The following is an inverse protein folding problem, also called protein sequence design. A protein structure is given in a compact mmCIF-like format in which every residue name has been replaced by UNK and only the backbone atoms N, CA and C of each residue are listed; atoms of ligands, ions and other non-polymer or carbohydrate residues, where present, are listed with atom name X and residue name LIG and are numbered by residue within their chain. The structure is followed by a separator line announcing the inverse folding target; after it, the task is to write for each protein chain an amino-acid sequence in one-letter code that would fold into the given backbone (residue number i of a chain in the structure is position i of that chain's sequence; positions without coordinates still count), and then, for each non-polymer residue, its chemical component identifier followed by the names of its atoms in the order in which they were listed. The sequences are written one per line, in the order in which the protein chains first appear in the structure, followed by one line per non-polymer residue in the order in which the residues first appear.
data_IF_289297168213
#
_entry.id   IF_289297168213
#
_cell.length_a   1.000
_cell.length_b   1.000
_cell.length_c   1.000
_cell.angle_alpha   90.00
_cell.angle_beta   90.00
_cell.angle_gamma   90.00
#
_symmetry.space_group_name_H-M   'P 1'
#
loop_
_entity.id
_entity.type
_entity.pdbx_description
1 polymer ?
2 non-polymer ?
3 water ?
#
# COMPACT_ATOMS: atom_id res chain seq x y z
N UNK A 3 -1.33 -15.24 3.02
CA UNK A 3 -0.88 -14.39 1.86
C UNK A 3 0.43 -13.64 2.12
N UNK A 4 1.48 -14.10 1.46
CA UNK A 4 2.85 -13.51 1.53
C UNK A 4 3.28 -13.07 0.15
N UNK A 5 3.88 -11.88 0.03
CA UNK A 5 4.44 -11.45 -1.23
C UNK A 5 5.62 -10.50 -0.98
N UNK A 6 6.33 -10.19 -2.05
CA UNK A 6 7.38 -9.23 -2.05
C UNK A 6 7.45 -8.71 -3.47
N UNK A 7 8.04 -7.54 -3.70
CA UNK A 7 8.35 -7.17 -5.06
C UNK A 7 9.18 -5.95 -5.14
N UNK A 8 9.19 -5.30 -6.30
CA UNK A 8 9.89 -4.02 -6.39
C UNK A 8 9.44 -3.26 -7.55
N UNK A 9 9.69 -1.95 -7.51
CA UNK A 9 9.36 -1.02 -8.57
C UNK A 9 10.54 -0.06 -8.78
N UNK A 10 10.81 0.26 -10.03
CA UNK A 10 11.71 1.36 -10.32
C UNK A 10 10.88 2.62 -10.52
N UNK A 11 11.29 3.70 -9.89
CA UNK A 11 10.53 4.91 -9.94
C UNK A 11 11.39 6.04 -10.47
N UNK A 12 10.73 7.00 -11.10
CA UNK A 12 11.39 8.16 -11.64
C UNK A 12 11.40 9.22 -10.56
N UNK A 13 12.53 9.38 -9.89
CA UNK A 13 12.65 10.42 -8.87
C UNK A 13 13.72 10.01 -7.92
N UNK A 14 14.24 10.96 -7.14
CA UNK A 14 15.23 10.59 -6.13
C UNK A 14 14.56 9.97 -4.90
N UNK A 15 15.39 9.36 -4.05
CA UNK A 15 14.90 8.68 -2.86
C UNK A 15 14.07 9.67 -2.06
N UNK A 16 14.60 10.87 -1.88
CA UNK A 16 13.88 11.98 -1.29
C UNK A 16 12.60 12.37 -2.03
N UNK A 17 12.58 12.31 -3.34
CA UNK A 17 11.35 12.70 -4.04
C UNK A 17 10.22 11.71 -3.73
N UNK A 18 10.59 10.43 -3.66
CA UNK A 18 9.68 9.31 -3.42
C UNK A 18 9.24 9.29 -1.97
N UNK A 19 10.20 9.38 -1.05
CA UNK A 19 9.88 9.40 0.38
C UNK A 19 8.86 10.51 0.77
N UNK A 20 9.01 11.70 0.23
CA UNK A 20 8.05 12.77 0.54
C UNK A 20 6.61 12.52 0.01
N UNK A 21 6.45 11.75 -1.08
CA UNK A 21 5.09 11.35 -1.52
C UNK A 21 4.52 10.27 -0.62
N UNK A 22 5.37 9.30 -0.30
CA UNK A 22 4.95 8.18 0.49
C UNK A 22 4.56 8.58 1.93
N UNK A 23 5.07 9.71 2.41
CA UNK A 23 4.81 10.14 3.78
C UNK A 23 3.75 11.25 3.87
N UNK A 24 3.19 11.63 2.73
CA UNK A 24 2.19 12.70 2.66
C UNK A 24 0.76 12.15 2.68
N UNK A 25 0.06 12.21 3.83
CA UNK A 25 -1.27 11.57 3.88
C UNK A 25 -2.33 12.06 2.88
N UNK A 26 -2.26 13.31 2.43
CA UNK A 26 -3.17 13.75 1.34
C UNK A 26 -2.89 13.07 0.01
N UNK A 27 -1.63 12.80 -0.28
CA UNK A 27 -1.25 12.13 -1.48
C UNK A 27 -1.62 10.61 -1.42
N UNK A 28 -1.45 10.00 -0.25
CA UNK A 28 -1.78 8.61 -0.07
C UNK A 28 -3.29 8.39 -0.25
N UNK A 29 -4.10 9.18 0.45
CA UNK A 29 -5.55 9.13 0.28
C UNK A 29 -6.00 9.07 -1.17
N UNK A 30 -5.33 9.87 -2.00
CA UNK A 30 -5.54 9.96 -3.41
C UNK A 30 -5.02 8.75 -4.15
N UNK A 31 -3.91 8.17 -3.71
CA UNK A 31 -3.33 6.99 -4.43
C UNK A 31 -3.82 5.60 -3.98
N UNK A 32 -4.49 5.50 -2.84
CA UNK A 32 -5.01 4.19 -2.36
C UNK A 32 -6.34 4.04 -3.02
N UNK A 33 -6.57 2.92 -3.67
CA UNK A 33 -7.85 2.80 -4.35
C UNK A 33 -9.03 2.63 -3.40
N UNK A 34 -10.08 3.39 -3.64
CA UNK A 34 -11.27 3.26 -2.82
C UNK A 34 -11.24 4.16 -1.62
N UNK A 35 -10.09 4.78 -1.38
CA UNK A 35 -9.89 5.59 -0.21
C UNK A 35 -10.62 6.92 -0.33
N UNK A 36 -11.61 7.11 0.55
CA UNK A 36 -12.46 8.30 0.57
C UNK A 36 -11.83 9.30 1.51
N UNK A 37 -11.38 8.81 2.68
CA UNK A 37 -10.60 9.62 3.60
C UNK A 37 -9.57 8.81 4.39
N UNK A 38 -8.43 9.46 4.68
CA UNK A 38 -7.43 9.01 5.65
C UNK A 38 -7.43 10.01 6.79
N UNK A 39 -7.96 9.61 7.94
CA UNK A 39 -7.96 10.45 9.13
C UNK A 39 -6.85 10.02 10.09
N UNK A 40 -5.99 10.98 10.44
CA UNK A 40 -5.08 10.83 11.57
C UNK A 40 -5.84 10.59 12.88
N UNK A 41 -5.52 9.50 13.56
CA UNK A 41 -6.25 9.18 14.77
C UNK A 41 -5.22 8.93 15.86
N UNK A 42 -3.97 9.12 15.50
CA UNK A 42 -2.88 8.77 16.42
C UNK A 42 -1.54 9.10 15.82
N UNK A 43 -0.48 8.76 16.54
CA UNK A 43 0.84 9.07 16.02
C UNK A 43 1.22 8.06 14.93
N UNK A 44 1.32 8.57 13.71
CA UNK A 44 1.66 7.76 12.53
C UNK A 44 0.59 6.66 12.30
N UNK A 45 -0.66 7.00 12.62
CA UNK A 45 -1.79 6.05 12.67
C UNK A 45 -3.01 6.72 12.05
N UNK A 46 -3.53 6.11 10.99
CA UNK A 46 -4.67 6.65 10.27
C UNK A 46 -5.82 5.66 10.23
N UNK A 47 -6.99 6.22 9.94
CA UNK A 47 -8.20 5.48 9.73
C UNK A 47 -8.58 5.79 8.29
N UNK A 48 -8.70 4.72 7.52
CA UNK A 48 -9.07 4.84 6.15
C UNK A 48 -10.49 4.28 5.96
N UNK A 49 -11.31 5.05 5.24
CA UNK A 49 -12.65 4.63 4.81
C UNK A 49 -12.52 4.15 3.35
N UNK A 50 -12.54 2.84 3.14
CA UNK A 50 -12.30 2.29 1.79
C UNK A 50 -13.59 1.78 1.13
N UNK A 51 -13.88 2.29 -0.05
CA UNK A 51 -14.98 1.74 -0.83
C UNK A 51 -14.42 1.09 -2.07
N UNK A 52 -14.30 -0.21 -2.02
CA UNK A 52 -13.62 -0.93 -3.05
C UNK A 52 -14.64 -1.53 -4.02
N UNK A 53 -14.56 -1.07 -5.28
CA UNK A 53 -15.44 -1.49 -6.37
C UNK A 53 -15.04 -2.77 -7.09
N UNK A 54 -13.79 -3.19 -6.98
CA UNK A 54 -13.37 -4.41 -7.65
C UNK A 54 -14.35 -5.49 -7.27
N UNK A 55 -15.11 -5.95 -8.25
CA UNK A 55 -16.06 -7.06 -8.13
C UNK A 55 -15.67 -8.24 -7.24
N UNK A 56 -14.48 -8.79 -7.39
CA UNK A 56 -14.16 -10.00 -6.61
C UNK A 56 -14.13 -9.73 -5.09
N UNK A 57 -13.91 -8.46 -4.73
CA UNK A 57 -13.72 -8.08 -3.33
C UNK A 57 -14.61 -6.91 -2.94
N UNK A 58 -15.56 -6.59 -3.81
CA UNK A 58 -16.38 -5.41 -3.66
C UNK A 58 -16.97 -5.31 -2.23
N UNK A 59 -17.02 -4.11 -1.69
CA UNK A 59 -17.28 -3.94 -0.28
C UNK A 59 -16.76 -2.61 0.26
N UNK A 60 -17.25 -2.31 1.47
CA UNK A 60 -16.85 -1.17 2.25
C UNK A 60 -16.06 -1.68 3.45
N UNK A 61 -14.91 -1.06 3.67
CA UNK A 61 -14.01 -1.57 4.68
C UNK A 61 -13.52 -0.39 5.42
N UNK A 62 -13.29 -0.58 6.71
CA UNK A 62 -12.51 0.38 7.51
C UNK A 62 -11.17 -0.25 7.82
N UNK A 63 -10.11 0.57 7.75
CA UNK A 63 -8.76 0.08 7.89
C UNK A 63 -8.05 0.96 8.85
N UNK A 64 -7.33 0.36 9.80
CA UNK A 64 -6.34 1.09 10.58
C UNK A 64 -4.95 0.87 9.94
N UNK A 65 -4.28 1.96 9.61
CA UNK A 65 -2.95 1.90 9.00
C UNK A 65 -1.99 2.62 9.91
N UNK A 66 -1.04 1.88 10.49
CA UNK A 66 0.06 2.43 11.29
C UNK A 66 1.44 2.37 10.58
N UNK A 67 2.07 3.53 10.40
CA UNK A 67 3.46 3.63 9.92
C UNK A 67 4.45 3.51 11.10
N UNK A 68 5.28 2.47 11.15
CA UNK A 68 6.26 2.30 12.22
C UNK A 68 7.73 2.12 11.69
N UNK A 69 8.71 2.04 12.60
CA UNK A 69 10.14 1.81 12.30
C UNK A 69 10.60 2.79 11.22
N UNK A 70 10.23 4.03 11.38
CA UNK A 70 10.33 4.99 10.31
C UNK A 70 11.73 5.53 10.24
N UNK A 71 12.39 5.28 9.10
CA UNK A 71 13.72 5.75 8.91
C UNK A 71 14.15 6.62 7.74
N UNK A 72 13.98 7.92 7.82
CA UNK A 72 13.71 8.75 6.68
C UNK A 72 15.12 8.88 6.02
N UNK A 73 15.18 9.12 4.70
CA UNK A 73 14.07 8.99 3.80
C UNK A 73 14.07 7.58 3.10
N UNK A 74 14.39 6.49 3.79
CA UNK A 74 14.62 5.24 3.07
C UNK A 74 13.94 3.94 3.55
N UNK A 75 13.36 3.89 4.72
CA UNK A 75 12.77 2.65 5.17
C UNK A 75 11.56 2.88 6.07
N UNK A 76 10.48 2.12 5.91
CA UNK A 76 9.45 2.03 6.97
C UNK A 76 8.71 0.70 7.00
N UNK A 77 7.91 0.50 8.06
CA UNK A 77 7.04 -0.65 8.16
C UNK A 77 5.60 -0.19 8.25
N UNK A 78 4.67 -1.02 7.76
CA UNK A 78 3.24 -0.73 7.82
C UNK A 78 2.51 -1.81 8.55
N UNK A 79 1.59 -1.44 9.44
CA UNK A 79 0.68 -2.43 10.05
C UNK A 79 -0.70 -2.03 9.61
N UNK A 80 -1.41 -2.98 8.99
CA UNK A 80 -2.77 -2.74 8.50
C UNK A 80 -3.81 -3.72 9.12
N UNK A 81 -4.87 -3.15 9.73
CA UNK A 81 -6.06 -3.88 10.19
C UNK A 81 -7.30 -3.35 9.49
N UNK A 82 -7.85 -4.14 8.59
CA UNK A 82 -8.99 -3.74 7.78
C UNK A 82 -10.16 -4.71 8.00
N UNK A 83 -11.38 -4.21 7.96
CA UNK A 83 -12.55 -5.04 8.27
C UNK A 83 -13.75 -4.51 7.57
N UNK A 84 -14.58 -5.42 7.11
CA UNK A 84 -15.82 -5.00 6.52
C UNK A 84 -16.78 -6.15 6.35
N UNK A 85 -17.91 -5.83 5.74
CA UNK A 85 -18.92 -6.80 5.33
C UNK A 85 -18.34 -8.05 4.79
N UNK A 86 -17.50 -7.96 3.70
CA UNK A 86 -16.96 -9.18 3.06
C UNK A 86 -15.89 -9.90 3.82
N UNK A 87 -15.35 -9.28 4.87
CA UNK A 87 -14.38 -10.00 5.71
C UNK A 87 -13.28 -9.09 6.22
N UNK A 88 -12.16 -9.68 6.60
CA UNK A 88 -11.10 -8.91 7.22
C UNK A 88 -9.66 -9.31 6.70
N UNK A 89 -8.74 -8.38 7.00
CA UNK A 89 -7.33 -8.39 6.61
C UNK A 89 -6.42 -7.86 7.75
N UNK A 90 -5.57 -8.71 8.28
CA UNK A 90 -4.47 -8.23 9.10
C UNK A 90 -3.13 -8.38 8.34
N UNK A 91 -2.43 -7.26 8.16
CA UNK A 91 -1.23 -7.25 7.36
C UNK A 91 -0.04 -6.45 7.96
N UNK A 92 1.17 -6.91 7.71
CA UNK A 92 2.35 -6.07 7.91
C UNK A 92 3.19 -6.04 6.62
N UNK A 93 3.84 -4.91 6.37
CA UNK A 93 4.77 -4.82 5.28
C UNK A 93 5.98 -4.05 5.68
N UNK A 94 7.05 -4.20 4.89
CA UNK A 94 8.29 -3.46 5.03
C UNK A 94 8.62 -2.83 3.68
N UNK A 95 8.96 -1.55 3.71
CA UNK A 95 9.36 -0.85 2.52
C UNK A 95 10.81 -0.28 2.66
N UNK A 96 11.62 -0.49 1.62
CA UNK A 96 12.97 0.05 1.56
C UNK A 96 13.15 0.81 0.26
N UNK A 97 13.73 2.01 0.36
CA UNK A 97 14.07 2.76 -0.82
C UNK A 97 15.60 2.65 -1.06
N UNK A 98 15.96 2.34 -2.31
CA UNK A 98 17.34 2.20 -2.73
C UNK A 98 17.64 3.03 -3.95
N UNK A 99 18.63 3.93 -3.86
CA UNK A 99 18.97 4.73 -5.03
C UNK A 99 19.68 3.78 -5.99
N UNK A 100 19.23 3.72 -7.24
CA UNK A 100 19.97 2.91 -8.23
C UNK A 100 20.91 3.80 -9.04
N UNK A 101 20.62 5.10 -9.02
CA UNK A 101 21.60 6.08 -9.39
C UNK A 101 21.28 7.44 -8.79
N UNK A 102 21.79 8.47 -9.46
CA UNK A 102 21.45 9.87 -9.24
C UNK A 102 19.95 10.23 -9.49
N UNK A 103 19.31 9.64 -10.52
CA UNK A 103 17.91 10.00 -10.97
C UNK A 103 16.79 8.99 -10.65
N UNK A 104 17.15 7.82 -10.11
CA UNK A 104 16.27 6.64 -10.11
C UNK A 104 16.30 5.86 -8.79
N UNK A 105 15.12 5.47 -8.32
CA UNK A 105 14.98 4.80 -7.03
C UNK A 105 14.36 3.44 -7.18
N UNK A 106 14.90 2.46 -6.51
CA UNK A 106 14.24 1.21 -6.43
C UNK A 106 13.51 1.08 -5.07
N UNK A 107 12.20 0.92 -5.14
CA UNK A 107 11.40 0.56 -3.99
C UNK A 107 11.24 -0.98 -3.90
N UNK A 108 11.36 -1.82 -2.79
CA UNK A 108 11.13 -3.24 -2.54
C UNK A 108 10.19 -3.43 -1.35
N UNK A 109 9.60 -4.26 -1.39
CA UNK A 109 8.65 -4.45 -0.30
C UNK A 109 8.47 -5.92 -0.07
N UNK A 110 7.91 -6.19 1.08
CA UNK A 110 7.66 -7.50 1.56
C UNK A 110 6.33 -7.28 2.30
N UNK A 111 5.41 -8.23 2.22
CA UNK A 111 4.20 -8.12 3.05
C UNK A 111 3.68 -9.46 3.47
N UNK A 112 2.84 -9.43 4.49
CA UNK A 112 2.35 -10.64 5.09
C UNK A 112 0.94 -10.34 5.59
N UNK A 113 -0.06 -11.07 5.06
CA UNK A 113 -1.48 -10.79 5.36
C UNK A 113 -2.30 -12.00 5.73
N UNK A 114 -3.01 -11.89 6.83
CA UNK A 114 -4.07 -12.84 7.20
C UNK A 114 -5.40 -12.29 6.67
N UNK A 115 -6.06 -13.04 5.79
CA UNK A 115 -7.35 -12.62 5.20
C UNK A 115 -8.44 -13.58 5.66
N UNK A 116 -9.56 -13.05 6.16
CA UNK A 116 -10.65 -13.90 6.68
C UNK A 116 -11.98 -13.41 6.14
N UNK A 117 -13.05 -14.18 6.44
CA UNK A 117 -14.41 -13.89 6.05
C UNK A 117 -14.75 -14.51 4.72
N UNK A 118 -15.90 -14.13 4.16
CA UNK A 118 -16.34 -14.80 2.93
C UNK A 118 -15.30 -14.55 1.79
N UNK A 119 -14.65 -13.39 1.83
CA UNK A 119 -13.71 -13.00 0.80
C UNK A 119 -12.47 -13.89 0.76
N UNK A 120 -12.17 -14.57 1.87
CA UNK A 120 -10.99 -15.43 1.98
C UNK A 120 -11.09 -16.62 1.01
N UNK A 121 -12.32 -16.95 0.62
CA UNK A 121 -12.61 -18.19 -0.07
C UNK A 121 -12.29 -18.08 -1.56
N UNK A 122 -12.18 -16.85 -2.07
CA UNK A 122 -12.01 -16.61 -3.50
C UNK A 122 -10.81 -17.32 -4.12
N UNK A 123 -9.82 -17.69 -3.30
CA UNK A 123 -8.59 -18.29 -3.80
C UNK A 123 -7.32 -17.51 -3.48
N UNK A 124 -6.27 -18.23 -3.12
CA UNK A 124 -4.94 -17.60 -2.87
C UNK A 124 -4.39 -16.87 -4.10
N UNK A 125 -4.59 -17.45 -5.27
CA UNK A 125 -3.97 -16.93 -6.48
C UNK A 125 -4.65 -15.62 -6.90
N UNK A 126 -5.96 -15.64 -6.73
CA UNK A 126 -6.81 -14.52 -6.99
C UNK A 126 -6.80 -13.32 -6.02
N UNK A 127 -6.93 -13.49 -4.71
CA UNK A 127 -5.93 -13.02 -3.71
C UNK A 127 -4.68 -12.08 -3.92
N UNK A 128 -3.45 -12.62 -4.07
CA UNK A 128 -2.90 -13.01 -5.38
C UNK A 128 -2.98 -11.77 -6.27
N UNK A 129 -3.94 -11.85 -7.19
CA UNK A 129 -4.03 -10.89 -8.28
C UNK A 129 -4.62 -9.58 -7.89
N UNK A 130 -5.64 -9.63 -7.03
CA UNK A 130 -6.16 -8.38 -6.43
C UNK A 130 -5.08 -7.58 -5.67
N UNK A 131 -4.32 -8.24 -4.79
CA UNK A 131 -3.19 -7.55 -4.11
C UNK A 131 -2.15 -6.93 -5.09
N UNK A 132 -1.76 -7.68 -6.14
CA UNK A 132 -0.90 -7.12 -7.16
C UNK A 132 -1.58 -5.98 -7.83
N UNK A 133 -2.88 -6.12 -8.09
CA UNK A 133 -3.57 -4.99 -8.71
C UNK A 133 -3.62 -3.76 -7.82
N UNK A 134 -3.88 -3.94 -6.52
CA UNK A 134 -3.93 -2.78 -5.59
C UNK A 134 -2.55 -2.11 -5.47
N UNK A 135 -1.53 -2.93 -5.22
CA UNK A 135 -0.13 -2.44 -5.19
C UNK A 135 0.27 -1.73 -6.49
N UNK A 136 0.05 -2.35 -7.67
CA UNK A 136 0.39 -1.68 -8.96
C UNK A 136 -0.33 -0.34 -9.18
N UNK A 137 -1.62 -0.31 -8.87
CA UNK A 137 -2.39 0.89 -9.00
C UNK A 137 -1.95 2.00 -8.05
N UNK A 138 -1.55 1.60 -6.84
CA UNK A 138 -0.96 2.58 -5.90
C UNK A 138 0.38 3.12 -6.43
N UNK A 139 1.25 2.22 -6.86
CA UNK A 139 2.55 2.68 -7.33
C UNK A 139 2.42 3.51 -8.63
N UNK A 140 1.36 3.22 -9.40
CA UNK A 140 1.03 3.95 -10.62
C UNK A 140 0.65 5.37 -10.28
N UNK A 141 -0.18 5.56 -9.26
CA UNK A 141 -0.63 6.93 -8.97
C UNK A 141 0.46 7.72 -8.27
N UNK A 142 1.29 7.02 -7.49
CA UNK A 142 2.43 7.65 -6.83
C UNK A 142 3.38 8.14 -7.90
N UNK A 143 3.61 7.34 -8.92
CA UNK A 143 4.51 7.72 -9.99
C UNK A 143 4.00 9.00 -10.66
N UNK A 144 2.68 9.12 -10.79
CA UNK A 144 2.08 10.30 -11.35
C UNK A 144 2.28 11.51 -10.47
N UNK A 145 2.07 11.37 -9.17
CA UNK A 145 2.14 12.55 -8.31
C UNK A 145 3.56 13.03 -8.13
N UNK A 146 4.50 12.08 -8.18
CA UNK A 146 5.93 12.38 -8.24
C UNK A 146 6.20 13.19 -9.51
N UNK A 147 5.76 12.67 -10.66
CA UNK A 147 6.04 13.27 -11.99
C UNK A 147 5.75 14.77 -12.04
N UNK A 148 4.54 15.16 -11.61
CA UNK A 148 4.15 16.55 -11.33
C UNK A 148 5.24 17.37 -10.62
N UNK A 149 5.68 16.90 -9.46
CA UNK A 149 6.58 17.67 -8.62
C UNK A 149 8.04 17.75 -9.15
N UNK A 158 7.78 -3.18 -12.36
CA UNK A 158 7.01 -3.77 -11.21
C UNK A 158 7.00 -5.28 -11.24
N UNK A 159 7.96 -5.88 -10.56
CA UNK A 159 7.92 -7.27 -10.20
C UNK A 159 7.13 -7.41 -8.89
N UNK A 160 6.18 -8.33 -8.90
CA UNK A 160 5.41 -8.73 -7.75
C UNK A 160 5.42 -10.25 -7.66
N UNK A 161 5.90 -10.78 -6.56
CA UNK A 161 5.94 -12.21 -6.38
C UNK A 161 4.93 -12.57 -5.28
N UNK A 162 4.15 -13.61 -5.51
CA UNK A 162 3.19 -14.03 -4.51
C UNK A 162 3.62 -15.39 -3.94
X LIG B 1 -1.29 2.47 3.36
X LIG B 1 -0.87 5.11 4.56
X LIG B 1 1.77 4.94 4.41
X LIG B 1 3.12 4.72 3.07
X LIG B 1 2.31 3.48 1.93
X LIG B 1 0.45 3.69 3.04
X LIG B 1 3.31 2.33 0.69
X LIG B 1 0.53 1.68 1.41
X LIG B 1 2.38 0.51 0.11
X LIG B 1 1.01 -0.47 -1.47
X LIG B 1 -1.11 0.38 0.28
X LIG B 1 3.32 -1.59 -0.28
X LIG B 1 2.57 -3.29 1.89
X LIG B 1 0.92 -4.62 1.28
X LIG B 1 1.09 -3.72 3.61
X LIG B 1 -0.68 -5.58 2.56
X LIG B 1 -2.24 -5.88 0.71
X LIG B 1 -4.06 -6.78 0.92
X LIG B 1 -5.49 -7.89 0.45
X LIG B 1 -6.38 -9.05 -1.07
X LIG B 1 -8.61 -7.60 -0.49
X LIG B 1 -10.23 -8.02 0.81
X LIG B 1 -9.95 -5.44 0.52
X LIG B 1 -8.56 -4.08 2.26
X LIG B 1 -6.55 -3.86 3.56
X LIG B 1 -6.21 -2.36 2.28
X LIG B 1 -4.21 -0.48 2.61
X LIG B 1 -6.49 -0.87 -0.05
X LIG B 1 -4.49 -0.58 -1.42
X LIG B 1 -2.10 -1.42 -1.55
#
# INVERSE_FOLDING_TARGET
MSLNGNGSIELKGTVEEVWSKLMDPSILSKCIMGCKSLELIGEDKYKADLQIGIAAVKGKYDAIIEVTDIKPPYHYKLLVNGEGGPGFVNAEGVIDLTPINDECTQLTYTYSAEVGGKVAAIGQRMLGGVAKLLISDFFKKIQKEIAKSKQEASEGHHHHHH
UNL C58 C59 C60 C61 C62 C63 C64 C65 C66 C67 C68 C69 C70 C71 C72 C73 C74 C75 C76 C77 C78 C79 C80 C81 C82 C83 C84 C85 C86 C87
#
